data_IF_660955472017
#
_entry.id   IF_660955472017
#
_cell.length_a   1.000
_cell.length_b   1.000
_cell.length_c   1.000
_cell.angle_alpha   90.00
_cell.angle_beta   90.00
_cell.angle_gamma   90.00
#
_symmetry.space_group_name_H-M   'P 1'
#
loop_
_entity.id
_entity.type
_entity.pdbx_description
1 polymer ?
#
# COMPACT_ATOMS: atom_id res chain seq x y z
N UNK A 1 -14.04 8.20 -37.58
CA UNK A 1 -13.23 8.86 -36.37
C UNK A 1 -13.48 8.20 -34.67
N UNK A 2 -13.97 6.73 -34.35
CA UNK A 2 -14.86 6.79 -33.44
C UNK A 2 -14.13 5.92 -32.42
N UNK A 3 -13.37 4.95 -32.66
CA UNK A 3 -12.45 4.00 -31.29
C UNK A 3 -11.20 4.65 -31.13
N UNK A 4 -10.76 4.95 -32.03
CA UNK A 4 -9.14 5.95 -31.22
C UNK A 4 -9.24 7.11 -30.20
N UNK A 5 -9.90 7.97 -30.22
CA UNK A 5 -10.70 8.99 -29.32
C UNK A 5 -11.27 8.69 -28.46
N UNK A 6 -11.76 7.14 -28.29
CA UNK A 6 -12.80 6.59 -26.41
C UNK A 6 -11.48 6.37 -25.89
N UNK A 7 -10.81 5.44 -26.58
CA UNK A 7 -9.51 4.88 -26.06
C UNK A 7 -8.53 6.00 -25.19
N UNK A 8 -7.92 6.82 -25.71
CA UNK A 8 -6.91 8.12 -25.56
C UNK A 8 -7.79 9.02 -24.07
N UNK A 9 -9.43 9.23 -24.52
CA UNK A 9 -10.22 9.72 -23.43
C UNK A 9 -9.96 8.79 -22.33
N UNK A 10 -9.97 7.66 -22.19
CA UNK A 10 -10.25 6.71 -21.16
C UNK A 10 -8.77 6.56 -20.53
N UNK A 11 -8.38 6.31 -21.35
CA UNK A 11 -6.62 5.92 -20.46
C UNK A 11 -5.85 7.44 -19.83
N UNK A 12 -6.83 8.43 -20.57
CA UNK A 12 -6.01 9.80 -19.26
C UNK A 12 -7.26 10.21 -18.32
N UNK A 13 -8.56 9.62 -18.55
CA UNK A 13 -9.26 9.38 -17.59
C UNK A 13 -9.05 8.23 -16.02
N UNK A 14 -8.20 7.32 -16.36
CA UNK A 14 -7.30 6.42 -15.55
C UNK A 14 -6.23 6.99 -15.45
N UNK A 15 -5.66 7.89 -16.10
CA UNK A 15 -4.23 8.44 -15.09
C UNK A 15 -4.57 9.42 -14.28
N UNK A 16 -5.73 10.05 -14.62
CA UNK A 16 -5.89 11.69 -13.75
C UNK A 16 -6.63 10.75 -12.58
N UNK A 17 -7.30 9.45 -12.17
CA UNK A 17 -8.13 8.69 -11.38
C UNK A 17 -6.44 8.10 -10.86
N UNK A 18 -5.78 7.64 -11.28
CA UNK A 18 -4.48 6.93 -10.54
C UNK A 18 -3.94 8.36 -9.65
N UNK A 19 -3.70 9.11 -10.64
CA UNK A 19 -3.13 10.38 -9.23
C UNK A 19 -3.66 11.21 -8.88
N UNK A 20 -5.27 10.70 -8.53
CA UNK A 20 -5.86 11.50 -7.64
C UNK A 20 -5.57 9.73 -6.48
N UNK A 21 -5.44 8.86 -6.48
CA UNK A 21 -5.58 7.35 -5.55
C UNK A 21 -3.92 7.60 -5.06
N UNK A 22 -3.32 7.90 -5.51
CA UNK A 22 -1.97 8.08 -5.64
C UNK A 22 -1.37 9.27 -4.85
N UNK A 23 -1.73 10.38 -4.72
CA UNK A 23 -1.87 11.42 -4.08
C UNK A 23 -2.93 11.11 -2.43
N UNK A 24 -1.93 10.03 -2.21
CA UNK A 24 -2.26 9.57 -0.97
C UNK A 24 -2.95 10.70 0.07
N UNK A 25 -4.44 10.68 0.80
CA UNK A 25 -4.82 12.21 1.55
C UNK A 25 -3.67 12.34 2.23
N UNK A 26 -3.55 13.82 2.27
CA UNK A 26 -2.56 14.56 3.09
C UNK A 26 -2.82 14.37 4.39
N UNK A 27 -1.89 13.06 4.98
CA UNK A 27 -1.65 13.08 6.69
C UNK A 27 -1.96 14.39 7.22
N UNK A 28 -2.98 14.85 7.52
CA UNK A 28 -3.15 16.08 8.44
C UNK A 28 -2.38 15.71 9.72
N UNK A 29 -1.04 16.33 9.35
CA UNK A 29 -0.44 16.80 10.43
C UNK A 29 -1.24 16.99 11.44
N UNK A 30 -1.58 16.30 13.28
CA UNK A 30 -1.72 16.67 14.24
C UNK A 30 -0.86 17.94 14.47
N UNK A 31 -2.13 18.68 15.19
CA UNK A 31 -1.66 19.83 15.88
C UNK A 31 0.37 19.52 16.68
N UNK A 32 1.39 19.94 16.31
CA UNK A 32 2.27 20.13 17.40
C UNK A 32 2.11 20.21 18.61
N UNK A 33 2.13 19.03 19.56
CA UNK A 33 1.87 19.04 21.18
C UNK A 33 2.47 20.01 21.78
N UNK A 34 2.33 20.97 22.19
CA UNK A 34 2.35 22.07 23.30
C UNK A 34 3.85 21.16 23.96
N UNK A 35 5.16 21.82 24.02
CA UNK A 35 6.34 20.94 25.01
C UNK A 35 5.82 21.02 26.52
N UNK A 36 4.80 21.08 26.82
CA UNK A 36 3.96 21.49 28.26
C UNK A 36 3.82 20.12 29.09
N UNK A 37 2.40 19.42 28.32
CA UNK A 37 2.19 18.25 28.87
C UNK A 37 2.09 16.96 28.48
N UNK A 38 3.19 15.71 28.02
CA UNK A 38 2.38 14.89 27.76
C UNK A 38 2.90 13.99 29.37
N UNK A 39 2.39 13.80 30.46
CA UNK A 39 2.63 12.48 31.33
C UNK A 39 2.07 11.04 30.31
N UNK A 40 3.03 10.24 30.47
CA UNK A 40 2.73 8.78 29.99
C UNK A 40 1.33 8.76 31.25
N UNK A 41 0.30 8.16 30.34
CA UNK A 41 -1.28 7.71 31.26
C UNK A 41 -0.27 7.16 32.39
N UNK A 42 -0.32 7.58 33.46
CA UNK A 42 -0.25 7.17 35.05
C UNK A 42 -0.39 6.09 35.10
N UNK A 43 -1.45 5.23 34.70
CA UNK A 43 -2.17 3.61 34.69
C UNK A 43 -0.84 2.85 33.71
N UNK A 44 -0.31 3.19 32.67
CA UNK A 44 1.02 2.37 31.99
C UNK A 44 2.06 1.65 32.93
N UNK A 45 2.55 2.62 34.17
CA UNK A 45 3.02 2.39 34.79
C UNK A 45 2.84 1.33 35.81
N UNK A 46 1.92 1.27 35.85
CA UNK A 46 1.27 0.08 37.03
C UNK A 46 0.78 -0.74 36.74
N UNK A 47 0.34 -0.86 35.57
CA UNK A 47 0.18 -2.33 34.85
C UNK A 47 1.30 -2.90 34.75
N UNK A 48 2.65 -2.24 34.60
CA UNK A 48 4.08 -3.23 34.68
C UNK A 48 4.68 -3.68 35.80
N UNK A 49 4.56 -3.23 36.95
CA UNK A 49 4.58 -3.80 38.05
C UNK A 49 3.87 -4.59 38.27
N UNK A 50 2.28 -5.06 38.37
CA UNK A 50 1.10 -5.65 38.57
C UNK A 50 1.81 -6.86 37.82
N UNK A 51 2.22 -6.69 36.65
CA UNK A 51 2.40 -8.31 35.75
C UNK A 51 3.56 -9.35 36.32
N UNK A 52 3.20 -10.25 36.73
CA UNK A 52 4.25 -10.84 37.23
C UNK A 52 5.33 -11.06 36.07
N UNK A 53 6.36 -10.72 36.74
CA UNK A 53 8.06 -10.78 35.73
C UNK A 53 8.05 -12.23 34.95
N UNK A 54 7.44 -12.49 33.53
CA UNK A 54 7.61 -13.34 33.19
C UNK A 54 9.15 -13.71 33.01
N UNK A 55 9.27 -14.96 33.82
CA UNK A 55 10.53 -15.54 33.86
C UNK A 55 11.44 -16.18 32.38
N UNK A 56 11.48 -15.06 31.68
CA UNK A 56 12.42 -15.36 30.55
C UNK A 56 13.71 -16.02 31.03
N UNK A 57 13.85 -17.50 30.77
CA UNK A 57 14.56 -17.80 30.86
C UNK A 57 16.55 -17.37 30.29
N UNK A 58 16.09 -16.16 29.73
CA UNK A 58 17.37 -15.17 28.66
C UNK A 58 16.41 -14.14 28.74
N UNK A 59 17.40 -13.67 29.77
CA UNK A 59 17.19 -11.85 29.78
C UNK A 59 17.32 -11.91 28.66
N UNK A 60 16.94 -11.14 27.54
CA UNK A 60 17.06 -11.01 26.54
C UNK A 60 17.92 -9.91 26.55
N UNK A 61 18.85 -9.57 25.20
CA UNK A 61 19.70 -8.11 25.32
C UNK A 61 18.74 -7.12 25.81
N UNK A 62 18.69 -6.00 25.97
CA UNK A 62 18.40 -4.82 26.67
C UNK A 62 18.31 -4.02 24.95
N UNK A 63 17.28 -3.47 25.24
CA UNK A 63 16.61 -3.14 23.76
C UNK A 63 17.79 -1.98 23.43
N UNK A 64 17.96 -1.59 22.61
CA UNK A 64 19.04 -0.62 22.37
C UNK A 64 18.49 0.57 20.88
N UNK A 65 18.34 1.27 21.35
CA UNK A 65 17.43 2.97 20.15
C UNK A 65 18.51 2.75 18.64
N UNK A 66 20.01 2.49 19.13
CA UNK A 66 21.25 2.13 18.21
C UNK A 66 20.43 0.93 17.43
N UNK A 67 19.99 0.17 17.82
CA UNK A 67 19.37 -0.76 16.79
C UNK A 67 17.99 -0.46 16.14
N UNK A 68 17.55 0.27 16.45
CA UNK A 68 16.20 0.96 15.78
C UNK A 68 16.50 1.40 14.28
N UNK A 69 15.46 0.33 13.19
CA UNK A 69 15.79 1.12 12.10
C UNK A 69 15.85 2.26 11.59
N UNK A 70 16.76 2.97 11.03
CA UNK A 70 17.33 3.90 10.94
C UNK A 70 15.90 4.70 9.77
N UNK A 71 14.57 5.09 10.51
CA UNK A 71 14.21 6.19 9.95
C UNK A 71 14.69 6.77 9.58
N UNK A 72 14.28 7.58 8.29
CA UNK A 72 14.76 8.74 7.66
C UNK A 72 14.29 9.66 8.75
N UNK A 73 16.06 10.73 8.57
CA UNK A 73 16.10 11.78 9.67
C UNK A 73 15.07 12.76 10.11
N UNK A 74 14.39 12.88 9.94
CA UNK A 74 13.49 14.19 9.63
C UNK A 74 12.26 13.85 10.14
N UNK A 75 11.40 13.30 10.91
CA UNK A 75 10.51 13.42 12.37
C UNK A 75 10.15 11.99 13.12
N UNK A 76 9.94 10.76 12.30
CA UNK A 76 9.63 9.75 12.96
C UNK A 76 10.17 9.48 13.76
N UNK A 77 11.73 9.07 13.63
CA UNK A 77 12.54 8.85 15.62
C UNK A 77 11.96 9.59 16.43
N UNK A 78 12.27 10.95 16.37
CA UNK A 78 11.85 11.70 17.71
C UNK A 78 10.92 11.35 18.59
N UNK A 79 9.89 10.78 17.85
CA UNK A 79 8.56 10.49 18.99
C UNK A 79 8.76 8.90 19.56
N UNK A 80 9.93 8.28 18.83
CA UNK A 80 9.91 6.86 19.39
C UNK A 80 11.39 6.89 20.57
N UNK A 81 11.82 7.84 20.01
CA UNK A 81 13.36 8.16 21.64
C UNK A 81 12.39 7.86 22.56
N UNK A 82 13.17 7.19 23.58
CA UNK A 82 12.71 6.83 24.99
C UNK A 82 13.75 8.00 25.52
N UNK A 83 13.27 9.02 26.19
CA UNK A 83 14.07 9.76 27.22
C UNK A 83 14.01 9.75 29.05
N UNK A 84 14.47 10.50 29.47
CA UNK A 84 13.74 10.00 31.22
C UNK A 84 12.40 11.33 31.16
N UNK A 85 12.32 12.25 30.25
CA UNK A 85 11.00 13.10 30.29
C UNK A 85 10.29 13.01 28.92
N UNK A 86 10.52 11.31 28.51
CA UNK A 86 9.34 11.29 27.21
C UNK A 86 9.50 9.72 27.13
N UNK A 87 8.80 8.87 28.03
CA UNK A 87 8.59 7.66 27.83
C UNK A 87 7.11 7.07 27.70
N UNK A 88 6.67 6.95 26.16
CA UNK A 88 5.48 6.27 26.08
C UNK A 88 5.40 4.72 26.28
N UNK A 89 6.25 3.99 26.65
CA UNK A 89 6.33 2.99 26.76
C UNK A 89 6.55 2.33 28.04
N UNK A 90 6.38 3.30 29.11
CA UNK A 90 6.31 3.40 30.53
C UNK A 90 7.75 2.22 30.96
N UNK A 91 8.40 1.68 30.17
CA UNK A 91 9.48 0.95 31.05
C UNK A 91 10.72 1.45 30.95
N UNK A 92 11.42 1.72 32.37
CA UNK A 92 12.00 2.76 32.73
C UNK A 92 13.87 2.22 31.79
N UNK A 93 14.17 3.89 31.50
CA UNK A 93 15.30 3.73 30.52
C UNK A 93 15.69 3.28 31.08
N UNK A 94 17.78 3.38 30.20
CA UNK A 94 18.89 2.78 31.59
C UNK A 94 19.49 3.43 30.38
N UNK A 95 20.39 4.47 30.52
CA UNK A 95 22.02 5.19 30.04
C UNK A 95 22.77 3.64 29.71
N UNK A 96 23.37 3.39 28.98
CA UNK A 96 24.56 2.29 28.42
C UNK A 96 25.67 3.32 27.61
N UNK A 97 26.78 2.94 27.68
CA UNK A 97 27.35 3.47 26.53
C UNK A 97 27.25 2.94 25.06
N UNK A 98 27.18 3.23 23.99
CA UNK A 98 26.52 3.23 22.91
C UNK A 98 27.74 1.97 22.20
N UNK A 99 27.12 0.92 21.60
CA UNK A 99 27.89 0.19 21.04
C UNK A 99 29.06 0.91 19.89
N UNK A 100 28.49 1.60 18.99
CA UNK A 100 29.59 2.07 18.11
C UNK A 100 30.01 3.01 18.30
N UNK A 101 29.97 4.30 19.84
CA UNK A 101 30.73 4.64 20.22
C UNK A 101 30.62 5.07 21.78
N UNK A 102 31.46 4.45 22.66
CA UNK A 102 31.72 4.59 24.15
C UNK A 102 32.14 5.33 24.56
N UNK A 103 32.05 7.00 23.84
CA UNK A 103 31.71 8.08 24.60
C UNK A 103 30.66 8.54 24.59
N UNK A 104 29.43 8.41 23.55
CA UNK A 104 28.31 8.91 23.71
C UNK A 104 27.24 7.73 24.76
N UNK A 105 26.57 8.36 25.04
CA UNK A 105 25.23 7.46 26.07
C UNK A 105 24.17 6.96 25.06
N UNK A 106 23.49 5.88 25.54
CA UNK A 106 22.54 5.59 24.75
C UNK A 106 21.69 5.21 25.67
N UNK A 107 20.17 5.44 25.28
CA UNK A 107 19.12 4.96 26.22
C UNK A 107 19.07 3.21 25.69
N UNK A 108 18.92 2.47 26.83
CA UNK A 108 18.10 1.08 26.34
C UNK A 108 16.90 0.99 27.40
N UNK A 109 15.86 0.28 27.07
CA UNK A 109 15.37 -0.35 28.45
C UNK A 109 15.31 -2.15 27.80
N UNK A 110 14.75 -2.19 29.07
CA UNK A 110 14.80 -3.86 29.34
C UNK A 110 13.90 -4.44 28.78
N UNK A 111 14.19 -5.61 28.14
CA UNK A 111 13.80 -6.57 26.58
C UNK A 111 12.28 -7.13 27.46
N UNK A 112 12.16 -7.71 28.19
CA UNK A 112 10.69 -8.11 28.36
C UNK A 112 9.87 -7.21 28.95
N UNK A 113 10.11 -5.79 29.76
CA UNK A 113 9.42 -4.80 29.26
C UNK A 113 9.00 -4.26 27.99
N UNK A 114 9.95 -3.75 27.18
CA UNK A 114 9.29 -3.43 25.99
C UNK A 114 8.45 -4.37 25.52
N UNK A 115 8.67 -5.76 25.04
CA UNK A 115 8.26 -6.99 24.42
C UNK A 115 6.79 -7.36 24.93
N UNK A 116 6.55 -6.93 26.28
CA UNK A 116 5.06 -6.95 26.89
C UNK A 116 4.56 -6.13 27.12
N UNK A 117 4.70 -4.73 26.64
CA UNK A 117 3.93 -3.53 26.35
C UNK A 117 3.21 -3.38 24.97
N UNK A 118 1.76 -3.81 25.40
CA UNK A 118 0.48 -3.63 24.25
C UNK A 118 0.83 -2.33 23.59
N UNK A 119 1.79 -1.47 23.63
CA UNK A 119 1.74 -0.25 23.07
C UNK A 119 3.07 0.35 22.55
N UNK A 120 3.75 -0.70 22.28
CA UNK A 120 5.21 -0.72 22.47
C UNK A 120 5.62 -0.21 20.92
N UNK A 121 4.84 0.15 19.96
CA UNK A 121 4.75 0.74 18.49
C UNK A 121 4.28 2.08 18.61
N UNK A 122 3.66 2.86 19.58
CA UNK A 122 2.59 3.28 19.42
C UNK A 122 3.13 4.79 18.89
N UNK A 123 4.44 5.03 18.94
CA UNK A 123 5.19 6.17 18.54
C UNK A 123 5.75 6.33 17.14
N UNK A 124 5.40 5.23 16.73
CA UNK A 124 5.61 4.81 15.16
C UNK A 124 4.39 5.42 14.19
N UNK A 125 3.21 5.64 15.10
CA UNK A 125 2.05 6.05 13.74
C UNK A 125 2.55 7.14 13.62
N UNK A 126 3.26 8.18 13.88
CA UNK A 126 3.30 9.58 13.14
C UNK A 126 4.68 9.63 12.50
N UNK A 127 4.95 8.10 11.85
CA UNK A 127 5.67 7.25 10.62
C UNK A 127 5.19 7.72 9.23
N UNK A 128 5.95 7.67 8.22
CA UNK A 128 5.34 7.19 7.18
C UNK A 128 5.14 6.16 7.36
N UNK A 129 4.30 5.58 6.50
CA UNK A 129 3.82 3.70 6.38
C UNK A 129 5.18 3.15 5.94
N UNK A 130 6.09 3.53 5.07
CA UNK A 130 6.76 2.02 4.86
C UNK A 130 7.98 2.17 6.27
N UNK A 131 7.94 3.67 6.61
CA UNK A 131 8.79 3.24 7.79
C UNK A 131 8.12 2.79 8.97
N UNK A 132 6.94 2.93 9.07
CA UNK A 132 6.25 1.99 10.40
C UNK A 132 6.37 0.52 9.88
N UNK A 133 6.11 0.23 8.76
CA UNK A 133 6.45 -1.15 8.23
C UNK A 133 7.83 -2.01 8.60
N UNK A 134 8.59 -1.15 8.70
CA UNK A 134 9.97 -1.37 9.17
C UNK A 134 10.39 -1.35 10.51
N UNK A 135 9.85 -0.53 10.86
CA UNK A 135 9.20 -0.27 12.73
C UNK A 135 8.71 -2.02 13.09
N UNK A 136 7.72 -2.59 12.34
CA UNK A 136 6.64 -3.56 13.21
C UNK A 136 7.98 -4.91 12.23
N UNK A 137 8.26 -5.18 11.56
CA UNK A 137 9.35 -5.78 11.16
C UNK A 137 10.47 -6.42 12.38
N UNK A 138 10.81 -5.07 12.59
CA UNK A 138 12.13 -4.80 13.73
C UNK A 138 11.95 -5.42 14.74
N UNK A 139 10.31 -4.95 15.27
CA UNK A 139 9.83 -5.52 16.19
C UNK A 139 9.74 -6.93 16.45
N UNK A 140 8.95 -7.31 15.57
CA UNK A 140 8.84 -8.83 15.23
C UNK A 140 10.01 -9.64 15.44
N UNK A 141 10.93 -9.08 14.83
CA UNK A 141 12.56 -9.88 15.09
C UNK A 141 13.19 -9.68 16.86
N UNK A 142 12.59 -8.80 17.29
CA UNK A 142 13.44 -8.01 18.57
C UNK A 142 12.15 -9.18 19.36
N UNK A 143 11.55 -8.93 19.31
CA UNK A 143 10.18 -9.40 20.11
C UNK A 143 9.43 -11.34 19.63
N UNK A 144 10.20 -11.76 19.22
CA UNK A 144 9.48 -12.79 18.83
C UNK A 144 9.11 -13.65 19.21
N UNK A 145 8.50 -13.59 20.83
CA UNK A 145 7.95 -14.33 21.63
C UNK A 145 6.53 -13.77 21.46
N UNK A 146 5.73 -12.66 21.27
CA UNK A 146 5.05 -11.96 21.28
C UNK A 146 3.47 -12.35 20.76
N UNK A 147 2.77 -13.18 21.39
CA UNK A 147 2.12 -13.82 20.83
C UNK A 147 1.52 -12.62 19.92
N UNK A 148 0.74 -13.50 18.94
CA UNK A 148 -0.18 -13.00 17.76
C UNK A 148 -1.69 -13.07 18.11
N UNK A 149 -2.37 -12.32 17.65
CA UNK A 149 -3.48 -11.87 17.61
C UNK A 149 -4.92 -13.12 17.54
N UNK A 150 -5.16 -13.73 18.40
CA UNK A 150 -5.97 -14.58 18.17
C UNK A 150 -7.30 -14.20 18.40
N UNK A 151 -8.16 -14.32 16.93
CA UNK A 151 -9.33 -13.93 16.34
C UNK A 151 -10.20 -15.25 17.07
N UNK A 152 -9.99 -16.20 16.85
CA UNK A 152 -10.80 -17.77 17.30
C UNK A 152 -11.60 -17.20 18.68
N UNK A 153 -11.41 -16.44 19.95
CA UNK A 153 -11.87 -15.72 20.88
C UNK A 153 -13.41 -15.22 20.40
N UNK A 154 -13.27 -14.47 19.18
CA UNK A 154 -14.51 -13.18 18.72
C UNK A 154 -15.52 -14.38 18.68
N UNK A 155 -16.73 -13.76 18.29
CA UNK A 155 -18.07 -13.99 18.10
C UNK A 155 -17.72 -13.83 16.66
N UNK A 156 -19.14 -14.33 15.84
CA UNK A 156 -19.04 -14.63 14.41
C UNK A 156 -18.81 -13.36 13.87
N UNK A 157 -20.01 -12.61 14.04
CA UNK A 157 -20.61 -11.40 13.87
C UNK A 157 -19.36 -10.25 13.68
N UNK A 158 -18.11 -10.37 14.37
CA UNK A 158 -16.77 -9.53 14.86
C UNK A 158 -15.40 -10.16 14.28
N UNK A 159 -15.65 -11.34 14.29
CA UNK A 159 -14.14 -12.45 13.72
C UNK A 159 -13.82 -11.47 13.18
N UNK A 160 -14.73 -11.71 11.62
CA UNK A 160 -13.81 -11.60 10.25
C UNK A 160 -13.76 -9.74 9.88
N UNK A 161 -14.76 -9.31 10.15
CA UNK A 161 -14.10 -7.62 10.29
C UNK A 161 -13.45 -7.12 10.63
N UNK A 162 -12.86 -7.79 12.52
CA UNK A 162 -11.68 -7.33 13.14
C UNK A 162 -10.53 -7.60 12.21
N UNK A 163 -9.86 -8.76 11.77
CA UNK A 163 -9.24 -9.33 11.06
C UNK A 163 -9.03 -8.42 10.06
N UNK A 164 -10.00 -7.79 9.37
CA UNK A 164 -9.92 -7.66 8.07
C UNK A 164 -9.58 -5.76 8.46
N UNK A 165 -10.05 -5.12 9.58
CA UNK A 165 -10.07 -3.60 10.07
C UNK A 165 -8.47 -3.26 10.25
N UNK A 166 -7.94 -4.89 11.22
CA UNK A 166 -6.39 -4.57 11.40
C UNK A 166 -5.72 -4.49 10.48
N UNK A 167 -5.95 -5.77 9.75
CA UNK A 167 -5.26 -5.80 8.36
C UNK A 167 -4.83 -4.33 7.85
N UNK A 168 -6.13 -3.62 7.27
CA UNK A 168 -6.50 -2.43 6.67
C UNK A 168 -6.11 -1.57 7.32
N UNK A 169 -5.87 -1.51 8.26
CA UNK A 169 -5.12 -0.55 9.08
C UNK A 169 -3.76 -0.72 9.28
N UNK A 170 -2.92 -1.42 8.65
CA UNK A 170 -1.41 -1.89 8.69
C UNK A 170 -0.79 -2.98 9.65
N UNK A 171 -1.44 -3.00 10.42
CA UNK A 171 -1.24 -4.34 11.83
C UNK A 171 -0.95 -5.58 10.66
N UNK A 172 0.07 -5.78 10.05
CA UNK A 172 0.13 -7.50 9.23
C UNK A 172 0.44 -8.33 9.94
N UNK A 173 1.77 -8.20 10.66
CA UNK A 173 2.12 -9.28 11.65
C UNK A 173 1.17 -9.64 12.82
N UNK A 174 0.01 -8.95 12.93
CA UNK A 174 -0.88 -8.91 13.32
C UNK A 174 -0.12 -9.35 15.11
N UNK A 175 0.64 -8.59 15.51
CA UNK A 175 1.05 -8.31 16.86
C UNK A 175 0.23 -8.00 18.14
N UNK A 176 0.18 -8.15 19.26
CA UNK A 176 -0.33 -7.29 20.22
C UNK A 176 -0.25 -5.65 20.20
N UNK A 177 0.83 -5.39 19.73
CA UNK A 177 1.48 -3.98 20.01
C UNK A 177 0.85 -3.02 18.74
N UNK A 178 0.48 -3.62 17.90
CA UNK A 178 0.12 -2.70 16.79
C UNK A 178 -1.29 -2.77 16.89
N UNK A 179 -2.15 -4.16 17.57
CA UNK A 179 -3.29 -4.42 17.27
C UNK A 179 -4.13 -3.05 18.78
N UNK A 180 -3.30 -3.19 19.74
CA UNK A 180 -3.34 -2.52 20.99
C UNK A 180 -3.63 -1.10 21.08
N UNK A 181 -2.98 -0.43 20.09
CA UNK A 181 -3.38 1.26 19.94
C UNK A 181 -4.43 1.55 19.49
N UNK A 182 -5.44 0.35 18.38
CA UNK A 182 -6.29 1.21 18.36
C UNK A 182 -8.09 1.06 19.01
N UNK A 183 -8.50 2.22 19.30
CA UNK A 183 -9.73 1.90 20.13
C UNK A 183 -11.10 2.10 19.05
N UNK A 184 -10.67 2.54 17.87
CA UNK A 184 -11.71 2.86 16.80
C UNK A 184 -11.75 1.55 16.25
N UNK A 185 -11.67 -0.22 16.42
CA UNK A 185 -11.62 -1.59 15.92
C UNK A 185 -13.39 -2.03 17.02
N UNK A 186 -13.85 -1.00 17.34
CA UNK A 186 -15.21 -0.78 17.87
C UNK A 186 -16.46 -0.93 16.55
N UNK A 187 -16.40 -0.52 15.74
CA UNK A 187 -17.15 -0.78 14.45
C UNK A 187 -17.48 -2.58 13.90
N UNK A 188 -16.60 -3.19 14.56
CA UNK A 188 -17.20 -4.63 13.92
C UNK A 188 -17.87 -4.94 14.98
N UNK A 189 -18.42 -4.24 15.79
CA UNK A 189 -19.33 -4.80 17.38
C UNK A 189 -20.65 -4.48 16.67
N UNK A 190 -21.22 -3.52 15.76
CA UNK A 190 -22.15 -3.02 15.52
C UNK A 190 -23.24 -3.86 14.79
N UNK A 191 -23.19 -4.91 14.23
CA UNK A 191 -24.08 -6.18 13.82
C UNK A 191 -23.60 -6.81 14.65
N UNK A 192 -23.23 -7.18 16.08
CA UNK A 192 -23.02 -7.88 17.05
C UNK A 192 -24.76 -7.62 18.14
N UNK A 193 -24.86 -8.54 18.74
CA UNK A 193 -26.24 -8.84 19.87
C UNK A 193 -25.56 -7.88 21.15
N UNK A 194 -25.81 -7.52 22.15
CA UNK A 194 -25.23 -6.89 23.68
C UNK A 194 -24.34 -7.92 24.10
N UNK A 195 -24.58 -9.33 24.01
CA UNK A 195 -24.07 -10.44 24.69
C UNK A 195 -22.58 -10.71 23.60
N UNK A 196 -22.52 -10.70 22.70
CA UNK A 196 -20.98 -10.87 21.31
C UNK A 196 -20.40 -9.38 21.82
N UNK A 197 -20.58 -7.83 22.24
CA UNK A 197 -20.53 -6.98 22.60
C UNK A 197 -19.48 -6.91 23.67
N UNK A 198 -20.43 -7.98 24.71
CA UNK A 198 -19.78 -7.83 26.02
C UNK A 198 -18.28 -8.69 25.62
N UNK A 199 -18.48 -9.99 25.05
CA UNK A 199 -17.56 -10.77 24.78
C UNK A 199 -16.22 -10.00 23.81
N UNK A 200 -16.51 -9.34 22.85
CA UNK A 200 -15.66 -8.72 22.21
C UNK A 200 -14.85 -7.66 22.94
N UNK A 201 -15.39 -7.30 24.09
CA UNK A 201 -14.68 -6.44 24.98
C UNK A 201 -13.77 -7.02 26.30
N UNK A 202 -14.26 -8.27 26.73
CA UNK A 202 -13.80 -9.07 27.56
C UNK A 202 -12.20 -9.50 26.66
N UNK A 203 -12.35 -10.37 25.30
CA UNK A 203 -12.17 -10.81 24.71
C UNK A 203 -10.33 -9.30 24.18
N UNK A 204 -10.97 -8.48 23.78
CA UNK A 204 -9.83 -7.20 23.04
C UNK A 204 -9.17 -6.84 24.65
N UNK A 205 -9.80 -6.95 25.64
CA UNK A 205 -9.23 -6.55 27.49
C UNK A 205 -7.93 -7.70 27.52
N UNK A 206 -8.88 -9.12 27.24
CA UNK A 206 -7.54 -9.98 27.60
C UNK A 206 -6.37 -9.76 26.29
N UNK A 207 -6.19 -9.60 25.49
CA UNK A 207 -5.58 -9.45 24.04
C UNK A 207 -4.48 -8.49 24.42
N UNK A 208 -4.98 -7.46 24.98
CA UNK A 208 -4.17 -5.80 25.70
C UNK A 208 -3.98 -5.50 26.52
N UNK A 209 -4.15 -7.09 27.62
CA UNK A 209 -3.81 -6.49 29.17
C UNK A 209 -4.18 -5.42 29.80
N UNK A 210 -5.58 -4.96 29.80
CA UNK A 210 -6.23 -4.28 30.11
C UNK A 210 -6.78 -4.47 31.27
N UNK A 211 -7.20 -3.88 32.50
CA UNK A 211 -7.93 -3.83 33.37
C UNK A 211 -8.95 -4.04 33.22
N UNK A 212 -10.10 -4.87 34.41
CA UNK A 212 -11.49 -4.66 34.37
C UNK A 212 -12.28 -3.43 34.14
N UNK A 213 -11.37 -2.31 34.65
CA UNK A 213 -12.35 -1.06 34.76
C UNK A 213 -12.13 -0.43 33.33
N UNK A 214 -10.70 -0.44 32.68
CA UNK A 214 -10.53 0.08 31.29
C UNK A 214 -11.37 -0.57 30.29
N UNK A 215 -11.73 -1.81 30.73
CA UNK A 215 -12.34 -2.85 29.38
C UNK A 215 -14.17 -1.88 29.65
N UNK A 216 -14.40 -1.59 31.16
CA UNK A 216 -15.61 -1.41 31.18
C UNK A 216 -15.98 0.15 30.76
N UNK A 217 -14.79 0.88 30.79
CA UNK A 217 -14.55 2.35 30.28
C UNK A 217 -14.89 2.42 28.55
N UNK A 218 -13.95 1.30 27.85
CA UNK A 218 -14.26 1.35 26.45
C UNK A 218 -15.48 1.48 25.94
N UNK A 219 -16.97 0.97 27.06
CA UNK A 219 -18.22 0.61 26.38
C UNK A 219 -18.36 0.67 25.44
N UNK A 220 -18.83 -0.42 24.46
CA UNK A 220 -18.92 -0.96 23.00
C UNK A 220 -20.94 -0.54 23.00
N UNK A 221 -21.31 -0.26 24.32
CA UNK A 221 -22.79 -0.82 24.92
C UNK A 221 -23.61 0.69 24.64
N UNK A 222 -22.81 1.71 24.66
CA UNK A 222 -23.49 2.91 25.16
C UNK A 222 -22.49 3.97 23.57
N UNK A 223 -23.05 4.13 22.83
CA UNK A 223 -22.48 4.53 21.39
C UNK A 223 -21.74 6.53 21.87
N UNK A 224 -22.58 6.96 23.10
CA UNK A 224 -22.39 8.23 23.16
C UNK A 224 -21.22 8.34 24.46
N UNK A 225 -20.79 7.15 24.61
CA UNK A 225 -19.09 7.18 25.07
C UNK A 225 -18.31 6.90 24.28
N UNK A 226 -18.42 6.00 23.24
CA UNK A 226 -17.52 6.28 22.08
C UNK A 226 -16.89 7.48 21.68
N UNK A 227 -17.93 8.30 21.43
CA UNK A 227 -17.45 9.56 20.89
C UNK A 227 -16.48 10.43 21.89
N UNK A 228 -16.39 10.03 22.90
CA UNK A 228 -15.66 10.30 23.53
C UNK A 228 -13.52 10.21 23.78
N UNK A 229 -13.92 8.94 23.49
CA UNK A 229 -12.91 7.98 22.76
C UNK A 229 -12.01 7.86 21.43
N UNK A 230 -12.66 8.50 20.53
CA UNK A 230 -12.46 8.74 19.57
C UNK A 230 -11.33 9.99 19.29
N UNK A 231 -11.35 10.59 20.28
CA UNK A 231 -10.39 12.14 19.55
C UNK A 231 -9.01 11.96 19.42
N UNK A 232 -8.78 10.79 19.62
CA UNK A 232 -7.52 10.59 18.52
C UNK A 232 -7.51 9.56 17.16
N UNK A 233 -7.76 10.30 16.33
CA UNK A 233 -7.12 10.18 14.69
C UNK A 233 -8.38 9.28 13.88
N UNK A 234 -9.15 8.63 14.31
CA UNK A 234 -10.29 7.71 13.27
C UNK A 234 -10.97 8.83 12.14
N UNK A 235 -9.96 9.21 11.06
CA UNK A 235 -10.24 9.44 9.47
C UNK A 235 -11.74 8.41 9.16
N UNK A 236 -12.47 8.90 9.15
CA UNK A 236 -14.03 8.00 8.49
C UNK A 236 -13.48 8.21 7.50
N UNK A 237 -13.60 6.31 6.99
CA UNK A 237 -13.47 5.86 5.65
C UNK A 237 -14.84 5.31 5.64
N UNK A 238 -15.97 6.62 4.61
CA UNK A 238 -16.98 5.69 3.67
C UNK A 238 -16.91 4.67 3.33
N UNK A 239 -16.87 3.33 3.36
CA UNK A 239 -16.97 2.42 2.18
C UNK A 239 -18.37 1.71 2.44
N UNK A 240 -19.17 2.00 1.08
CA UNK A 240 -20.09 1.66 0.74
C UNK A 240 -19.66 1.08 -0.89
N UNK A 241 -19.37 -0.71 -0.44
CA UNK A 241 -18.98 -1.55 -1.49
C UNK A 241 -19.70 -2.88 -1.23
N UNK A 242 -20.26 -3.32 -2.15
CA UNK A 242 -21.01 -4.46 -1.88
C UNK A 242 -19.90 -5.91 -1.31
N UNK A 243 -20.33 -6.71 -0.84
CA UNK A 243 -20.09 -8.14 -0.09
C UNK A 243 -20.18 -8.98 -1.00
N UNK A 244 -19.30 -9.49 -2.34
CA UNK A 244 -19.06 -10.59 -3.56
C UNK A 244 -17.60 -10.75 -3.83
N UNK A 245 -17.17 -11.62 -3.27
CA UNK A 245 -15.52 -12.32 -3.79
C UNK A 245 -14.51 -11.83 -2.95
N UNK A 246 -15.09 -12.46 -1.47
CA UNK A 246 -13.39 -12.86 -0.81
C UNK A 246 -12.69 -13.91 -1.63
N UNK A 247 -10.88 -13.91 -1.56
CA UNK A 247 -9.98 -14.62 -2.27
C UNK A 247 -9.55 -15.55 -1.15
N UNK A 248 -9.52 -16.95 -1.60
CA UNK A 248 -9.16 -18.42 -0.56
C UNK A 248 -8.25 -18.20 -0.31
N UNK A 249 -8.04 -18.20 1.49
CA UNK A 249 -6.62 -18.91 2.06
C UNK A 249 -5.84 -19.61 1.79
N UNK A 250 -4.86 -19.44 1.10
CA UNK A 250 -3.70 -20.14 0.41
C UNK A 250 -2.85 -20.24 1.83
N UNK A 251 -2.98 -21.27 2.63
CA UNK A 251 -1.95 -21.99 3.38
C UNK A 251 -0.92 -22.67 2.44
N UNK A 252 0.17 -21.81 2.59
CA UNK A 252 1.56 -22.23 2.35
C UNK A 252 2.54 -21.82 2.63
N UNK A 253 3.60 -23.11 3.34
CA UNK A 253 4.89 -22.73 4.54
C UNK A 253 5.82 -22.16 3.51
N UNK A 254 5.78 -20.91 2.74
CA UNK A 254 6.69 -20.31 2.27
C UNK A 254 7.08 -19.57 3.43
N UNK A 255 8.82 -18.72 3.16
CA UNK A 255 8.74 -17.66 3.50
C UNK A 255 8.72 -16.46 3.72
N UNK A 256 7.83 -15.92 4.27
CA UNK A 256 6.99 -14.69 3.94
C UNK A 256 7.96 -13.86 3.11
N UNK A 257 7.22 -13.06 2.32
CA UNK A 257 7.89 -12.64 1.22
C UNK A 257 7.17 -11.33 1.76
N UNK A 258 8.48 -10.41 2.09
CA UNK A 258 8.21 -8.94 2.79
C UNK A 258 6.99 -8.20 2.13
N UNK A 259 6.22 -7.53 2.94
CA UNK A 259 5.30 -6.82 2.17
C UNK A 259 5.81 -5.62 0.43
N UNK A 260 6.95 -5.21 0.98
CA UNK A 260 7.52 -4.55 -0.19
C UNK A 260 8.17 -5.51 -1.31
N UNK A 261 8.21 -7.32 -1.70
CA UNK A 261 8.19 -8.20 -2.21
C UNK A 261 7.21 -8.09 -3.08
N UNK A 262 6.01 -8.36 -2.40
CA UNK A 262 4.57 -8.23 -3.10
C UNK A 262 4.58 -6.76 -3.77
N UNK A 263 4.57 -5.81 -3.11
CA UNK A 263 4.93 -4.62 -3.64
C UNK A 263 5.31 -4.00 -4.91
N UNK A 264 6.61 -4.57 -5.45
CA UNK A 264 7.61 -4.66 -6.15
C UNK A 264 7.37 -5.88 -6.99
N UNK A 265 7.05 -6.68 -6.72
CA UNK A 265 6.34 -7.41 -7.33
C UNK A 265 5.01 -7.10 -8.84
N UNK A 266 4.13 -6.15 -8.25
CA UNK A 266 3.05 -5.49 -8.47
C UNK A 266 3.12 -4.61 -9.18
N UNK A 267 3.89 -3.43 -8.98
CA UNK A 267 4.80 -2.76 -9.83
C UNK A 267 5.39 -3.11 -11.00
N UNK A 268 5.98 -3.57 -11.06
CA UNK A 268 6.65 -4.54 -12.29
C UNK A 268 6.02 -5.24 -12.96
N UNK A 269 4.65 -5.87 -12.84
CA UNK A 269 3.45 -5.95 -13.40
C UNK A 269 3.06 -5.07 -14.10
N UNK A 270 2.87 -4.13 -13.20
CA UNK A 270 1.83 -2.89 -14.18
C UNK A 270 2.87 -2.30 -14.66
N UNK A 271 4.42 -2.00 -14.77
CA UNK A 271 5.41 -1.68 -15.62
C UNK A 271 5.18 -1.86 -17.04
N UNK A 272 5.51 -3.44 -16.85
CA UNK A 272 5.12 -4.59 -18.40
C UNK A 272 4.23 -4.68 -18.92
N UNK A 273 2.81 -4.28 -17.75
CA UNK A 273 1.54 -4.11 -19.16
C UNK A 273 1.29 -2.44 -19.95
N UNK A 274 2.17 -1.75 -18.84
CA UNK A 274 2.39 -0.49 -19.35
C UNK A 274 3.56 -0.41 -21.04
N UNK A 275 4.56 -0.81 -20.24
CA UNK A 275 5.77 -0.97 -21.95
C UNK A 275 4.76 -1.73 -22.93
N UNK A 276 4.43 -2.93 -22.81
CA UNK A 276 3.88 -4.23 -24.09
C UNK A 276 2.49 -2.96 -24.56
N UNK A 277 1.82 -2.41 -23.71
CA UNK A 277 0.76 -1.65 -24.42
C UNK A 277 1.29 -0.54 -25.79
N UNK A 278 2.36 0.58 -24.68
CA UNK A 278 3.23 1.38 -25.65
C UNK A 278 3.30 0.67 -26.62
N UNK A 279 4.56 -0.16 -26.75
CA UNK A 279 5.13 -1.12 -27.90
C UNK A 279 3.75 -1.36 -28.99
N UNK A 280 2.94 -2.04 -28.54
CA UNK A 280 1.66 -2.57 -29.08
C UNK A 280 1.05 -1.06 -30.06
N UNK A 281 1.22 0.39 -29.53
CA UNK A 281 0.79 1.37 -30.03
C UNK A 281 1.36 1.61 -31.31
N UNK A 282 2.98 1.44 -31.04
CA UNK A 282 4.23 2.07 -32.03
C UNK A 282 4.04 0.98 -32.71
N UNK A 283 3.90 -0.16 -33.11
CA UNK A 283 4.15 -1.03 -33.59
C UNK A 283 2.73 -0.93 -34.31
N UNK A 284 1.93 -0.56 -34.62
CA UNK A 284 0.28 -0.40 -35.13
C UNK A 284 0.28 0.85 -35.99
N UNK A 285 1.37 1.80 -35.58
CA UNK A 285 1.13 3.26 -35.60
C UNK A 285 2.21 2.72 -37.04
N UNK A 286 3.24 2.28 -36.93
CA UNK A 286 4.51 1.88 -37.95
C UNK A 286 3.62 1.50 -39.12
N UNK A 287 3.11 -0.21 -38.93
CA UNK A 287 2.30 -0.74 -39.65
C UNK A 287 1.25 -0.31 -40.89
N UNK A 288 0.74 0.42 -40.16
CA UNK A 288 -0.44 0.96 -40.70
C UNK A 288 0.09 1.98 -42.04
N UNK A 289 1.24 2.63 -41.68
CA UNK A 289 1.94 3.44 -42.48
C UNK A 289 2.52 2.56 -43.63
N UNK A 290 3.36 1.51 -43.17
CA UNK A 290 3.45 0.56 -44.82
C UNK A 290 2.46 0.08 -45.23
N UNK A 291 1.59 0.12 -44.81
CA UNK A 291 0.43 -0.77 -45.27
C UNK A 291 -0.34 0.31 -46.30
N UNK A 292 -0.42 1.95 -45.87
CA UNK A 292 -0.66 2.86 -46.93
C UNK A 292 0.66 2.65 -48.23
N UNK A 293 1.64 3.33 -47.88
CA UNK A 293 2.83 3.55 -48.53
C UNK A 293 2.07 2.17 -49.79
N UNK A 294 2.37 1.22 -49.91
CA UNK A 294 2.28 -0.44 -50.37
C UNK A 294 1.14 -0.50 -51.10
N UNK A 295 -0.28 0.13 -50.59
CA UNK A 295 -1.55 0.57 -51.15
C UNK A 295 -1.35 1.69 -52.14
N UNK A 296 -0.72 2.24 -51.82
CA UNK A 296 -0.05 3.72 -53.11
C UNK A 296 0.61 3.41 -54.16
N UNK A 297 1.68 2.50 -53.82
CA UNK A 297 2.27 1.92 -55.00
C UNK A 297 1.76 0.88 -55.93
N UNK A 298 0.77 0.15 -55.33
CA UNK A 298 0.28 -0.88 -56.34
C UNK A 298 -0.96 -0.01 -56.88
N UNK A 299 -1.64 0.63 -56.26
CA UNK A 299 -2.14 1.85 -57.22
C UNK A 299 -1.37 2.64 -58.22
N UNK A 300 -0.38 2.76 -57.93
CA UNK A 300 0.42 3.68 -59.35
C UNK A 300 0.47 2.80 -59.99
N UNK A 301 1.02 1.57 -60.16
CA UNK A 301 1.43 0.04 -60.82
C UNK A 301 0.44 -0.26 -62.01
N UNK A 302 -0.72 -0.29 -61.36
CA UNK A 302 -1.72 -0.59 -61.95
C UNK A 302 -1.78 0.62 -63.28
N UNK A 303 -2.14 1.78 -62.45
CA UNK A 303 -2.28 3.21 -63.36
C UNK A 303 -0.88 3.28 -65.05
N UNK A 304 0.23 2.66 -64.44
CA UNK A 304 1.10 2.50 -64.91
C UNK A 304 1.02 1.72 -66.04
N UNK A 305 0.82 0.19 -65.58
CA UNK A 305 0.10 -1.05 -66.56
C UNK A 305 -0.91 -0.75 -67.68
N UNK A 306 -1.56 0.43 -67.12
CA UNK A 306 -2.82 0.82 -68.15
C UNK A 306 -2.66 1.98 -69.23
N UNK A 307 -1.55 2.65 -69.16
CA UNK A 307 -1.34 3.55 -69.69
C UNK A 307 -0.28 3.06 -70.80
N UNK A 308 0.64 2.62 -70.16
CA UNK A 308 1.59 1.50 -71.34
C UNK A 308 0.65 0.60 -72.46
N UNK A 309 -0.36 -0.06 -71.96
CA UNK A 309 -1.77 -0.84 -72.84
C UNK A 309 -1.94 0.08 -74.08
N UNK A 310 -2.70 1.24 -73.64
CA UNK A 310 -3.09 2.32 -74.56
C UNK A 310 -1.68 2.91 -75.06
N UNK A 311 -0.96 3.32 -74.92
CA UNK A 311 0.11 3.35 -76.01
C UNK A 311 0.60 2.57 -77.17
N UNK A 312 0.55 0.98 -76.39
CA UNK A 312 0.86 0.11 -77.82
C UNK A 312 -0.12 0.27 -78.81
N UNK A 313 -1.73 0.59 -78.37
CA UNK A 313 -2.59 0.47 -79.40
C UNK A 313 -2.84 1.38 -80.27
N UNK A 314 -2.18 2.81 -79.61
CA UNK A 314 -2.08 3.81 -80.73
C UNK A 314 -0.86 4.13 -81.83
N UNK A 315 0.24 3.01 -81.86
CA UNK A 315 1.25 2.84 -82.38
C UNK A 315 0.86 2.74 -83.87
N UNK A 316 -0.09 1.47 -84.37
CA UNK A 316 -0.03 0.99 -86.03
C UNK A 316 -0.68 2.14 -86.81
N UNK A 317 -1.19 3.40 -86.14
CA UNK A 317 -2.46 4.23 -86.81
C UNK A 317 -1.22 5.47 -87.36
N UNK A 318 -0.16 5.66 -87.45
CA UNK A 318 0.84 6.59 -87.23
C UNK A 318 2.42 5.69 -88.73
N UNK A 319 2.11 4.22 -88.37
CA UNK A 319 2.83 4.16 -89.98
C UNK A 319 2.06 3.99 -90.96
N UNK A 320 0.78 3.60 -90.30
CA UNK A 320 0.21 3.86 -92.37
C UNK A 320 -0.53 5.23 -92.94
N UNK A 321 -0.39 6.07 -92.46
CA UNK A 321 -0.10 7.47 -92.41
C UNK A 321 1.06 8.07 -93.35
N UNK A 322 1.82 7.61 -93.25
CA UNK A 322 3.22 8.39 -93.94
C UNK A 322 3.43 6.96 -95.22
N UNK A 323 3.02 5.80 -95.07
CA UNK A 323 3.06 5.07 -96.54
C UNK A 323 1.92 5.76 -97.61
N UNK A 324 1.31 6.58 -97.17
CA UNK A 324 -0.37 6.41 -98.21
C UNK A 324 0.65 8.12 -98.49
N UNK A 325 1.58 9.42 -98.13
CA UNK A 325 2.67 9.90 -98.88
C UNK A 325 3.44 9.78 -99.40
N UNK A 326 3.93 8.47 -99.48
CA UNK A 326 4.81 7.80 -101.07
C UNK A 326 4.07 7.93 -101.90
N UNK A 327 3.11 7.06 -101.93
CA UNK A 327 2.12 6.74 -103.22
C UNK A 327 2.13 7.96 -103.99
N UNK A 328 2.15 9.15 -103.59
CA UNK A 328 1.20 10.41 -103.84
C UNK A 328 2.69 11.16 -105.09
N UNK A 329 3.78 10.41 -104.59
CA UNK A 329 5.13 11.03 -105.37
C UNK A 329 5.06 10.31 -107.02
N UNK A 330 4.57 9.20 -107.15
CA UNK A 330 5.11 8.46 -108.27
C UNK A 330 4.03 8.84 -109.35
N UNK A 331 3.11 9.71 -109.47
CA UNK A 331 1.91 9.67 -110.34
C UNK A 331 2.01 11.05 -111.09
N UNK A 332 3.17 11.47 -110.64
CA UNK A 332 3.20 13.04 -111.43
C UNK A 332 4.79 13.67 -112.05
N UNK A 333 4.80 12.30 -113.14
CA UNK A 333 6.41 12.18 -113.57
C UNK A 333 6.15 11.71 -115.18
#
# INVERSE_FOLDING_TARGET
MGAASFILRFSFALLLLNSAVLAGRPHRKPPAFSKGESPAPPRLRERQAATPTATSTDPGKPISWDTFPYVSEDDCTSYCVITDDYNYIGCEPTEVPCTNDPKKKCTTVDHACFCNNPTALDCGYYCDWFDYFRLEDWFSDVCPEVPKINFDGLPRCAQQCMRTAVSNWGCVSFTRSCFCEEQWLFGCGDSCNSKDKQQILSWYGTQCLLTPDEVTALDLIDPSASAASATFGSASATSSGDPKDGPGVFQSGHHKLKWYEIYGLIMFLLTLIFVTTLYVFIWKAEVKDIWKNNKARVARSKHASRNASVEKLSSPRKSKESARKSIEKVEGA
#
